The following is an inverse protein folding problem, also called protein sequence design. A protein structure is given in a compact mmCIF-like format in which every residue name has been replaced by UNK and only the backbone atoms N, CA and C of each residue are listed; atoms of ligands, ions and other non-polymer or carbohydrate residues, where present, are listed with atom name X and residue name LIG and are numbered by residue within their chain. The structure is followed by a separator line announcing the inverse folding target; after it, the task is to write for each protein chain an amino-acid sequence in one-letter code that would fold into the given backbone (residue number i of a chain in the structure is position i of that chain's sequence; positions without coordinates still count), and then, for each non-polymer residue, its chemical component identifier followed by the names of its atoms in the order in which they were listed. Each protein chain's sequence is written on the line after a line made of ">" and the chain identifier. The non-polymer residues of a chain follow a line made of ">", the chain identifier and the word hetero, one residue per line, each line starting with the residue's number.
data_IF_394595606529
#
_entry.id   IF_394595606529
#
_cell.length_a   1.000
_cell.length_b   1.000
_cell.length_c   1.000
_cell.angle_alpha   90.00
_cell.angle_beta   90.00
_cell.angle_gamma   90.00
#
_symmetry.space_group_name_H-M   'P 1'
#
loop_
_entity.id
_entity.type
_entity.pdbx_description
1 polymer ?
#
# COMPACT_ATOMS: atom_id res chain seq x y z
N UNK A 1 7.67 -32.12 -22.41
CA UNK A 1 6.69 -31.79 -21.01
C UNK A 1 8.22 -30.76 -20.44
N UNK A 2 8.36 -29.59 -21.13
CA UNK A 2 9.00 -28.12 -20.67
C UNK A 2 8.99 -27.63 -21.36
N UNK A 3 7.89 -26.78 -21.96
CA UNK A 3 7.11 -25.19 -22.41
C UNK A 3 6.55 -24.30 -21.95
N UNK A 4 6.67 -23.56 -21.22
CA UNK A 4 6.07 -22.06 -21.24
C UNK A 4 6.92 -21.31 -20.59
N UNK A 5 8.27 -21.50 -20.30
CA UNK A 5 9.74 -20.59 -20.60
C UNK A 5 9.04 -19.44 -21.35
N UNK A 6 9.09 -18.00 -21.53
CA UNK A 6 9.13 -17.06 -22.74
C UNK A 6 7.89 -16.61 -23.41
N UNK A 7 7.52 -15.98 -22.28
CA UNK A 7 6.73 -14.98 -23.01
C UNK A 7 6.33 -13.74 -21.83
N UNK A 8 7.54 -12.51 -21.85
CA UNK A 8 7.38 -11.37 -21.57
C UNK A 8 8.46 -11.21 -21.22
N UNK A 9 9.68 -11.15 -21.61
CA UNK A 9 10.89 -10.53 -21.43
C UNK A 9 10.53 -8.94 -22.35
N UNK A 10 9.96 -7.81 -21.90
CA UNK A 10 10.48 -6.31 -22.06
C UNK A 10 10.93 -5.79 -21.23
N UNK A 11 12.19 -5.80 -21.29
CA UNK A 11 13.07 -4.61 -20.63
C UNK A 11 14.49 -5.35 -19.82
N UNK A 12 15.25 -5.54 -20.24
CA UNK A 12 16.65 -5.82 -19.88
C UNK A 12 17.22 -4.69 -20.48
N UNK A 13 17.96 -3.09 -19.72
CA UNK A 13 18.90 -3.63 -18.90
C UNK A 13 19.05 -3.17 -17.63
N UNK A 14 19.81 -3.55 -16.58
CA UNK A 14 20.77 -3.46 -15.56
C UNK A 14 22.03 -4.01 -15.42
N UNK A 15 23.18 -3.98 -15.96
CA UNK A 15 24.37 -4.19 -15.57
C UNK A 15 24.73 -3.33 -13.88
N UNK A 16 24.76 -3.90 -13.17
CA UNK A 16 25.40 -3.01 -11.72
C UNK A 16 24.42 -3.02 -10.32
N UNK A 17 25.08 -3.74 -9.73
CA UNK A 17 24.40 -3.74 -8.25
C UNK A 17 22.99 -4.24 -7.84
N UNK A 18 22.91 -5.01 -7.16
CA UNK A 18 22.00 -6.28 -7.08
C UNK A 18 20.60 -5.26 -6.87
N UNK A 19 19.25 -4.89 -7.69
CA UNK A 19 18.19 -5.03 -7.30
C UNK A 19 17.43 -4.96 -6.04
N UNK A 20 17.50 -4.20 -5.08
CA UNK A 20 16.81 -3.98 -4.15
C UNK A 20 15.34 -3.95 -3.95
N UNK A 21 14.65 -4.24 -5.26
CA UNK A 21 13.47 -3.70 -4.74
C UNK A 21 12.77 -4.27 -4.28
N UNK A 22 12.09 -3.84 -3.16
CA UNK A 22 11.25 -4.55 -2.64
C UNK A 22 10.37 -5.13 -3.45
N UNK A 23 10.18 -6.80 -3.17
CA UNK A 23 8.88 -7.53 -3.56
C UNK A 23 7.49 -7.08 -3.08
N UNK A 24 6.28 -6.48 -4.37
CA UNK A 24 5.15 -6.04 -3.75
C UNK A 24 4.45 -7.43 -3.34
N UNK A 25 3.58 -7.48 -2.37
CA UNK A 25 3.26 -8.49 -1.49
C UNK A 25 1.38 -7.72 -1.77
N UNK A 26 0.90 -8.93 -1.35
CA UNK A 26 -0.74 -8.60 -0.86
C UNK A 26 -0.87 -7.94 -0.12
N UNK A 27 -0.15 -7.96 1.17
CA UNK A 27 0.08 -7.09 2.56
C UNK A 27 0.06 -5.46 2.26
N UNK A 28 1.45 -5.19 1.10
CA UNK A 28 1.67 -4.27 1.21
C UNK A 28 0.77 -3.29 0.00
N UNK A 29 0.21 -3.75 -0.89
CA UNK A 29 -0.88 -3.09 -1.90
C UNK A 29 -1.98 -2.59 -1.13
N UNK A 30 -2.38 -3.92 0.13
CA UNK A 30 -3.30 -3.16 1.29
C UNK A 30 -3.07 -2.37 2.33
N UNK A 31 -2.04 -1.78 2.41
CA UNK A 31 -1.23 -1.13 3.82
C UNK A 31 -1.41 -0.07 2.93
N UNK A 32 -0.44 0.13 1.69
CA UNK A 32 -0.61 1.55 0.69
C UNK A 32 -2.27 1.89 0.49
N UNK A 33 -2.95 0.88 0.25
CA UNK A 33 -4.48 1.41 -0.10
C UNK A 33 -5.14 2.29 1.33
N UNK A 34 -4.23 1.67 2.21
CA UNK A 34 -4.93 2.34 3.63
C UNK A 34 -4.06 3.30 3.85
N UNK A 35 -2.91 3.63 3.62
CA UNK A 35 -2.20 4.49 3.78
C UNK A 35 -2.92 5.48 2.78
N UNK A 36 -3.59 5.56 1.75
CA UNK A 36 -3.66 6.55 0.36
C UNK A 36 -5.38 7.05 1.40
N UNK A 37 -5.58 6.22 2.33
CA UNK A 37 -7.13 6.53 2.24
C UNK A 37 -6.69 7.52 3.90
N UNK A 38 -5.77 7.57 4.61
CA UNK A 38 -5.44 8.63 6.03
C UNK A 38 -4.97 9.24 5.43
N UNK A 39 -4.39 9.57 4.36
CA UNK A 39 -4.03 11.02 3.19
C UNK A 39 -4.76 11.96 4.04
N UNK A 40 -5.67 12.12 3.64
CA UNK A 40 -6.58 13.15 4.30
C UNK A 40 -7.13 13.86 5.60
N UNK A 41 -6.60 12.41 6.67
CA UNK A 41 -6.75 12.77 7.86
C UNK A 41 -7.27 11.70 8.81
N UNK A 42 -7.42 11.68 9.89
CA UNK A 42 -7.50 10.31 10.93
C UNK A 42 -8.66 9.71 10.73
N UNK A 43 -9.28 8.46 10.49
CA UNK A 43 -10.23 7.92 10.25
C UNK A 43 -10.26 6.64 11.09
N UNK A 44 -11.46 6.48 11.23
CA UNK A 44 -11.95 4.66 12.02
C UNK A 44 -11.79 3.52 10.99
N UNK A 45 -11.08 2.18 11.48
CA UNK A 45 -11.19 1.14 10.53
C UNK A 45 -12.26 0.67 9.92
N UNK A 46 -13.48 1.32 10.46
CA UNK A 46 -14.75 0.65 10.22
C UNK A 46 -15.22 1.56 9.14
N UNK A 47 -14.55 3.08 9.13
CA UNK A 47 -15.11 3.91 8.07
C UNK A 47 -14.56 3.60 6.22
N UNK A 48 -13.10 2.83 7.07
CA UNK A 48 -12.42 2.34 5.45
C UNK A 48 -12.75 0.83 5.21
N UNK A 49 -13.30 0.26 6.18
CA UNK A 49 -13.99 -1.24 5.93
C UNK A 49 -14.94 -1.46 4.66
N UNK A 50 -15.65 -0.69 4.47
CA UNK A 50 -16.49 -1.04 2.97
C UNK A 50 -15.73 -0.82 1.47
N UNK A 51 -14.48 0.34 1.04
CA UNK A 51 -14.13 -0.07 0.63
C UNK A 51 -12.54 -0.71 0.64
N UNK A 52 -12.12 -0.84 1.79
CA UNK A 52 -11.11 -2.03 2.04
C UNK A 52 -11.37 -2.98 3.48
N UNK A 53 -11.94 -4.23 2.94
CA UNK A 53 -12.27 -5.01 3.94
C UNK A 53 -11.52 -5.66 4.73
N UNK A 54 -9.96 -5.55 4.44
CA UNK A 54 -8.72 -5.57 5.67
C UNK A 54 -8.05 -4.56 6.60
N UNK A 55 -8.58 -3.37 6.04
CA UNK A 55 -8.51 -2.04 6.88
C UNK A 55 -8.54 -2.16 8.29
N UNK A 56 -9.05 -3.06 8.68
CA UNK A 56 -9.00 -3.12 10.96
C UNK A 56 -8.15 -4.27 10.92
N UNK A 57 -7.80 -5.35 10.08
CA UNK A 57 -6.57 -6.01 10.70
C UNK A 57 -5.03 -5.34 10.11
N UNK A 58 -5.18 -4.71 8.74
CA UNK A 58 -4.00 -4.40 8.59
C UNK A 58 -3.41 -3.06 9.14
N UNK A 59 -4.43 -2.11 10.24
CA UNK A 59 -4.10 -0.90 10.66
C UNK A 59 -4.07 -1.61 12.07
N UNK A 60 -4.24 -2.23 12.61
CA UNK A 60 -3.73 -3.10 13.74
C UNK A 60 -2.77 -3.97 13.76
N UNK A 61 -2.22 -4.46 12.67
CA UNK A 61 -1.02 -5.30 12.45
C UNK A 61 -0.15 -4.36 12.20
N UNK A 62 0.12 -3.63 11.43
CA UNK A 62 0.83 -2.01 11.31
C UNK A 62 2.75 -2.42 11.31
N UNK A 63 2.53 -3.30 10.54
CA UNK A 63 3.58 -4.17 9.99
C UNK A 63 5.01 -3.07 9.79
N UNK A 64 4.77 -2.26 8.98
CA UNK A 64 5.38 -1.54 8.41
C UNK A 64 5.59 -0.10 9.50
N UNK A 65 4.71 0.36 10.42
CA UNK A 65 4.93 1.52 11.40
C UNK A 65 4.22 2.88 10.63
N UNK A 66 3.57 2.51 9.53
CA UNK A 66 2.85 3.54 8.69
C UNK A 66 1.75 4.27 9.25
N UNK A 67 1.01 3.26 10.47
CA UNK A 67 -0.11 4.23 10.69
C UNK A 67 0.41 4.11 12.52
N UNK A 68 -0.35 5.31 13.36
CA UNK A 68 -0.43 6.11 14.79
C UNK A 68 -1.83 6.00 15.43
N UNK A 69 -2.14 5.14 16.13
CA UNK A 69 -3.51 5.46 16.69
C UNK A 69 -3.41 6.58 17.63
N UNK A 70 -3.65 7.69 17.26
CA UNK A 70 -4.60 8.96 17.94
C UNK A 70 -5.52 8.86 19.06
N UNK A 71 -6.80 7.86 19.24
CA UNK A 71 -7.54 8.08 19.72
C UNK A 71 -7.95 6.35 19.85
N UNK A 72 -8.97 5.96 20.69
CA UNK A 72 -10.10 4.73 21.21
C UNK A 72 -10.44 4.78 19.25
N UNK A 73 -9.58 3.46 19.03
CA UNK A 73 -9.92 3.42 16.71
C UNK A 73 -10.20 4.50 15.90
N UNK A 74 -9.33 5.07 16.17
CA UNK A 74 -8.89 6.22 15.45
C UNK A 74 -7.33 6.16 14.71
N UNK A 75 -7.07 6.18 13.71
CA UNK A 75 -5.79 6.09 13.03
C UNK A 75 -5.13 7.15 12.19
N UNK A 76 -4.14 7.63 12.03
CA UNK A 76 -3.74 8.46 11.40
C UNK A 76 -2.62 8.00 10.41
N UNK A 77 -1.98 8.77 9.63
CA UNK A 77 -1.13 8.04 8.35
C UNK A 77 0.14 9.06 9.20
N UNK A 78 1.73 8.28 9.20
CA UNK A 78 2.68 8.66 9.78
C UNK A 78 3.38 8.98 8.74
N UNK A 79 4.57 10.03 9.18
CA UNK A 79 5.49 10.20 8.30
C UNK A 79 6.07 9.18 7.68
N UNK A 80 6.34 8.01 7.99
CA UNK A 80 6.71 6.90 6.85
C UNK A 80 5.62 6.44 6.31
N UNK A 81 4.35 6.62 6.84
CA UNK A 81 3.06 6.43 5.71
C UNK A 81 3.37 6.98 4.99
N UNK A 82 3.34 8.72 4.54
CA UNK A 82 3.78 9.23 3.80
C UNK A 82 4.65 8.69 2.58
N UNK A 83 5.81 9.20 3.47
CA UNK A 83 7.08 8.58 2.64
C UNK A 83 6.71 7.09 1.41
N UNK A 84 6.39 6.22 2.44
CA UNK A 84 5.91 5.40 1.38
C UNK A 84 4.88 5.53 0.77
N UNK A 85 3.75 6.51 0.38
CA UNK A 85 2.69 6.85 -0.46
C UNK A 85 3.99 7.61 -1.91
N UNK A 86 4.99 8.27 -1.22
CA UNK A 86 5.28 8.86 -2.23
C UNK A 86 6.62 7.58 -3.23
N UNK A 87 7.10 6.86 -2.16
CA UNK A 87 7.65 6.14 -3.17
C UNK A 87 6.84 4.87 -3.69
N UNK A 88 5.73 5.30 -3.68
CA UNK A 88 4.77 4.24 -4.68
C UNK A 88 3.59 4.65 -4.69
N UNK A 89 3.35 6.00 -5.55
CA UNK A 89 1.93 6.25 -5.91
C UNK A 89 0.83 5.61 -5.79
N UNK A 90 -0.03 5.72 -5.06
CA UNK A 90 -1.29 4.93 -5.38
C UNK A 90 -2.45 5.46 -6.42
N UNK A 91 -2.54 4.47 -7.03
CA UNK A 91 -3.92 4.75 -8.41
C UNK A 91 -4.58 6.53 -7.51
N UNK A 92 -5.15 7.37 -8.45
CA UNK A 92 -5.88 8.17 -7.47
C UNK A 92 -7.58 7.79 -7.76
N UNK A 93 -8.05 7.39 -6.39
CA UNK A 93 -9.04 6.99 -6.81
C UNK A 93 -10.13 7.85 -6.62
N UNK A 94 -9.93 9.06 -6.72
CA UNK A 94 -10.39 10.50 -6.29
C UNK A 94 -11.11 10.88 -8.16
N UNK A 95 -12.48 10.30 -8.73
CA UNK A 95 -13.24 11.02 -9.37
C UNK A 95 -13.38 9.77 -10.33
N UNK A 96 -14.29 8.40 -9.87
CA UNK A 96 -15.79 7.92 -10.42
C UNK A 96 -17.28 8.06 -9.47
N UNK A 97 -17.52 9.33 -9.68
CA UNK A 97 -18.91 9.53 -8.91
C UNK A 97 -19.36 10.40 -10.23
N UNK A 98 -20.34 9.56 -11.50
CA UNK A 98 -20.60 10.01 -12.32
C UNK A 98 -22.01 8.98 -12.47
#
# INVERSE_FOLDING_TARGET
>A
KLIDEQRRRQGDPVAGGGSRTPIMTAYRQQALACAAALADGPKRPRDLKPNLPNAPKILLHNVYRWFARTDRGIYELTAQGSEALQRWPQPDRSHTAA
#
